data_IF_080886537365
#
_entry.id   IF_080886537365
#
_cell.length_a   1.000
_cell.length_b   1.000
_cell.length_c   1.000
_cell.angle_alpha   90.00
_cell.angle_beta   90.00
_cell.angle_gamma   90.00
#
_symmetry.space_group_name_H-M   'P 1'
#
loop_
_entity.id
_entity.type
_entity.pdbx_description
1 polymer ?
#
# COMPACT_ATOMS: atom_id res chain seq x y z
N UNK A 1 -9.83 -26.12 3.96
CA UNK A 1 -8.92 -25.36 2.83
C UNK A 1 -9.39 -24.68 2.83
N UNK A 2 -9.29 -23.19 3.56
CA UNK A 2 -10.17 -21.63 3.99
C UNK A 2 -9.39 -21.18 2.94
N UNK A 3 -10.04 -20.65 1.87
CA UNK A 3 -9.49 -19.58 0.96
C UNK A 3 -9.46 -18.14 1.31
N UNK A 4 -8.42 -17.60 1.64
CA UNK A 4 -7.93 -16.56 2.13
C UNK A 4 -9.01 -15.32 1.13
N UNK A 5 -9.84 -15.16 1.64
CA UNK A 5 -10.94 -13.70 1.21
C UNK A 5 -10.20 -12.55 0.96
N UNK A 6 -9.34 -12.07 1.68
CA UNK A 6 -8.63 -11.05 2.04
C UNK A 6 -7.97 -10.49 0.70
N UNK A 7 -7.68 -11.72 -0.35
CA UNK A 7 -6.70 -11.08 -1.32
C UNK A 7 -7.12 -10.91 -2.95
N UNK A 8 -8.62 -11.64 -2.70
CA UNK A 8 -9.24 -12.10 -3.81
C UNK A 8 -9.89 -10.70 -4.13
N UNK A 9 -10.66 -10.30 -3.02
CA UNK A 9 -11.26 -8.70 -2.84
C UNK A 9 -10.20 -7.44 -3.54
N UNK A 10 -9.34 -7.58 -2.77
CA UNK A 10 -8.07 -6.37 -2.95
C UNK A 10 -7.96 -6.55 -4.47
N UNK A 11 -7.23 -7.20 -5.31
CA UNK A 11 -6.77 -7.46 -6.43
C UNK A 11 -7.77 -6.85 -7.69
N UNK A 12 -9.47 -7.20 -7.07
CA UNK A 12 -10.53 -7.07 -8.10
C UNK A 12 -10.08 -5.46 -8.11
N UNK A 13 -10.75 -5.03 -6.67
CA UNK A 13 -10.59 -3.76 -6.63
C UNK A 13 -9.57 -2.87 -7.41
N UNK A 14 -8.29 -2.87 -6.96
CA UNK A 14 -7.52 -2.43 -7.81
C UNK A 14 -7.00 -2.46 -9.35
N UNK A 15 -7.59 -3.67 -10.07
CA UNK A 15 -7.63 -4.39 -11.68
C UNK A 15 -8.64 -2.97 -12.04
N UNK A 16 -9.91 -3.17 -11.04
CA UNK A 16 -11.27 -1.82 -11.58
C UNK A 16 -10.64 -0.43 -11.56
N UNK A 17 -9.60 0.10 -10.45
CA UNK A 17 -8.92 1.06 -10.34
C UNK A 17 -8.24 1.28 -11.11
N UNK A 18 -7.26 0.46 -11.86
CA UNK A 18 -6.48 0.87 -12.83
C UNK A 18 -7.32 1.03 -14.16
N UNK A 19 -8.44 0.27 -14.79
CA UNK A 19 -9.70 0.66 -15.46
C UNK A 19 -9.83 2.15 -15.57
N UNK A 20 -10.32 2.50 -14.67
CA UNK A 20 -11.06 3.85 -14.22
C UNK A 20 -9.58 4.81 -14.41
N UNK A 21 -8.42 4.38 -13.99
CA UNK A 21 -7.46 5.64 -14.25
C UNK A 21 -7.31 5.37 -15.67
N UNK A 22 -7.05 4.03 -16.49
CA UNK A 22 -6.69 4.51 -17.91
C UNK A 22 -7.97 5.29 -18.78
N UNK A 23 -8.91 5.53 -18.29
CA UNK A 23 -10.41 6.05 -19.08
C UNK A 23 -10.39 7.16 -18.96
N UNK A 24 -9.75 7.60 -17.53
CA UNK A 24 -9.53 8.91 -17.14
C UNK A 24 -8.98 9.67 -17.67
N UNK A 25 -7.26 9.06 -18.06
CA UNK A 25 -5.79 9.60 -18.90
C UNK A 25 -6.37 9.53 -20.42
N UNK A 26 -6.99 8.62 -20.62
CA UNK A 26 -7.52 8.45 -22.30
C UNK A 26 -8.67 10.04 -22.54
N UNK A 27 -9.64 10.29 -21.65
CA UNK A 27 -10.50 11.83 -21.58
C UNK A 27 -9.55 12.75 -21.98
N UNK A 28 -8.31 12.91 -20.71
CA UNK A 28 -7.32 13.86 -20.51
C UNK A 28 -6.18 14.26 -21.54
N UNK A 29 -5.96 13.64 -22.50
CA UNK A 29 -4.89 13.55 -23.10
C UNK A 29 -5.03 14.60 -24.28
N UNK A 30 -6.16 15.17 -24.63
CA UNK A 30 -6.30 16.98 -25.08
C UNK A 30 -5.94 17.95 -24.24
N UNK A 31 -6.13 17.87 -22.93
CA UNK A 31 -5.43 18.70 -22.71
C UNK A 31 -4.28 19.19 -22.48
N UNK A 32 -3.70 19.97 -23.31
CA UNK A 32 -2.45 20.32 -23.29
C UNK A 32 -1.79 21.18 -21.85
N UNK A 33 -1.15 20.89 -20.89
CA UNK A 33 0.02 21.19 -20.43
C UNK A 33 0.73 22.06 -21.03
N UNK A 34 1.04 23.74 -21.07
CA UNK A 34 1.71 24.11 -21.19
C UNK A 34 3.10 23.77 -20.92
N UNK A 35 3.79 23.53 -21.39
CA UNK A 35 5.30 23.20 -21.44
C UNK A 35 6.15 22.07 -20.81
N UNK A 36 6.90 21.66 -20.42
CA UNK A 36 7.58 20.22 -19.93
C UNK A 36 6.51 20.10 -18.86
N UNK A 37 6.11 18.61 -18.83
CA UNK A 37 5.27 17.71 -17.73
C UNK A 37 5.62 16.23 -17.62
N UNK A 38 5.26 15.89 -16.78
CA UNK A 38 5.43 14.29 -16.66
C UNK A 38 3.82 14.11 -16.80
N UNK A 39 3.96 12.62 -17.75
CA UNK A 39 2.82 11.94 -18.64
C UNK A 39 1.76 11.13 -17.18
N UNK A 40 0.80 11.52 -17.27
CA UNK A 40 -0.24 10.64 -16.30
C UNK A 40 -0.18 9.43 -16.41
N UNK A 41 -0.31 8.74 -15.32
CA UNK A 41 0.17 7.17 -14.85
C UNK A 41 -0.12 6.40 -14.02
N UNK A 42 -0.77 5.11 -13.62
CA UNK A 42 -0.98 4.12 -13.40
C UNK A 42 0.20 3.53 -12.29
N UNK A 43 0.39 4.02 -10.89
CA UNK A 43 1.57 3.53 -10.05
C UNK A 43 1.53 2.15 -9.21
N UNK A 44 0.01 1.62 -9.71
CA UNK A 44 -0.51 0.60 -9.26
C UNK A 44 -0.97 0.63 -7.98
N UNK A 45 -1.44 2.26 -7.39
CA UNK A 45 -2.74 1.97 -6.38
C UNK A 45 -3.27 3.64 -6.82
N UNK A 46 -2.86 4.60 -7.28
CA UNK A 46 -3.38 5.50 -7.46
C UNK A 46 -3.26 5.88 -8.75
N UNK A 47 -4.39 6.52 -9.57
CA UNK A 47 -3.79 7.93 -11.16
C UNK A 47 -3.38 9.33 -11.03
N UNK A 48 -2.12 8.98 -11.25
CA UNK A 48 -1.71 10.73 -11.21
C UNK A 48 -2.28 11.21 -12.49
N UNK A 49 -2.66 12.43 -12.58
CA UNK A 49 -3.02 13.12 -13.81
C UNK A 49 -1.29 13.85 -14.18
N UNK A 50 -1.62 13.94 -15.75
CA UNK A 50 -0.10 14.82 -16.35
C UNK A 50 0.08 16.05 -15.41
N UNK A 51 1.33 16.24 -15.15
CA UNK A 51 1.35 17.20 -14.14
C UNK A 51 3.26 17.85 -14.47
N UNK A 52 3.05 19.25 -14.56
CA UNK A 52 4.04 20.18 -14.89
C UNK A 52 5.26 19.98 -14.17
N UNK A 53 6.25 20.09 -14.81
CA UNK A 53 7.58 19.90 -14.75
C UNK A 53 8.07 20.78 -13.33
N UNK A 54 8.52 19.89 -12.09
CA UNK A 54 8.95 20.62 -11.05
C UNK A 54 8.20 20.98 -10.35
N UNK A 55 7.33 20.41 -10.46
CA UNK A 55 5.51 20.28 -9.91
C UNK A 55 5.56 19.04 -8.99
N UNK A 56 4.49 18.71 -8.38
CA UNK A 56 4.35 17.31 -7.45
C UNK A 56 2.81 17.48 -7.90
N UNK A 57 2.11 16.23 -7.86
CA UNK A 57 0.83 15.94 -7.72
C UNK A 57 0.17 15.16 -6.33
N UNK A 58 -0.50 15.66 -5.66
CA UNK A 58 -1.03 14.83 -4.74
C UNK A 58 -2.77 14.46 -4.94
N UNK A 59 -2.42 13.29 -4.40
CA UNK A 59 -4.11 12.38 -4.55
C UNK A 59 -4.00 11.97 -2.70
N UNK A 60 -5.70 11.81 -2.34
CA UNK A 60 -6.00 10.81 -1.21
C UNK A 60 -5.32 9.69 -1.25
N UNK A 61 -5.23 9.45 -0.30
CA UNK A 61 -4.91 7.73 0.28
C UNK A 61 -5.82 7.10 -0.21
N UNK A 62 -5.13 5.80 -0.86
CA UNK A 62 -6.49 4.71 -0.85
C UNK A 62 -7.35 3.89 0.36
N UNK A 63 -8.44 3.82 -0.13
CA UNK A 63 -9.17 3.28 1.12
C UNK A 63 -9.14 1.56 1.30
N UNK A 64 -8.99 1.46 -0.30
CA UNK A 64 -8.82 -0.20 -0.01
C UNK A 64 -7.50 -0.80 0.01
N UNK A 65 -6.50 -0.33 0.47
CA UNK A 65 -5.49 -0.31 0.99
C UNK A 65 -5.71 -0.65 2.92
N UNK A 66 -5.01 -1.57 3.47
CA UNK A 66 -5.35 -2.18 4.91
C UNK A 66 -4.53 -1.54 6.05
N UNK A 67 -4.40 -0.63 6.35
CA UNK A 67 -3.77 0.12 7.31
C UNK A 67 -3.65 1.64 6.61
N UNK A 68 -3.79 2.29 5.93
CA UNK A 68 -4.01 3.32 5.58
C UNK A 68 -5.09 4.48 5.55
N UNK A 69 -4.53 5.61 6.15
CA UNK A 69 -5.92 6.59 6.80
C UNK A 69 -6.18 7.38 5.00
N UNK A 70 -7.31 7.42 4.56
CA UNK A 70 -8.04 7.85 3.89
C UNK A 70 -8.25 9.56 3.37
N UNK A 71 -8.11 9.80 4.57
CA UNK A 71 -8.05 11.26 4.97
C UNK A 71 -6.77 12.03 4.74
N UNK A 72 -5.59 11.36 4.59
CA UNK A 72 -4.07 11.83 4.31
C UNK A 72 -4.13 11.93 3.01
N UNK A 73 -3.02 12.61 1.98
CA UNK A 73 -2.17 12.49 1.07
C UNK A 73 -0.84 12.16 0.75
N UNK A 74 -1.21 10.91 -0.58
CA UNK A 74 0.00 10.87 -1.13
C UNK A 74 0.43 11.83 -1.76
N UNK A 75 1.54 11.67 -2.55
CA UNK A 75 2.36 12.42 -3.55
C UNK A 75 3.30 12.24 -4.88
N UNK A 76 3.44 12.50 -5.79
CA UNK A 76 4.32 11.84 -6.66
C UNK A 76 5.04 13.12 -7.41
N UNK A 77 6.19 13.37 -7.30
CA UNK A 77 7.33 14.42 -7.64
C UNK A 77 7.55 14.02 -9.04
N UNK A 78 7.32 15.55 -10.10
CA UNK A 78 7.30 15.75 -11.54
C UNK A 78 8.61 16.57 -11.68
N UNK A 79 10.09 15.84 -12.12
CA UNK A 79 11.14 16.51 -12.18
C UNK A 79 11.01 17.98 -13.01
N UNK A 80 11.88 18.67 -13.00
CA UNK A 80 12.57 19.87 -13.98
C UNK A 80 12.59 19.74 -15.60
N UNK A 81 12.75 17.97 -15.88
CA UNK A 81 13.13 17.49 -16.68
C UNK A 81 12.14 16.74 -17.78
N UNK A 82 10.78 17.19 -16.72
CA UNK A 82 9.14 16.20 -17.44
C UNK A 82 9.32 15.19 -17.30
N UNK A 83 10.52 14.35 -16.34
CA UNK A 83 10.08 12.64 -16.03
C UNK A 83 10.19 12.94 -13.93
N UNK A 84 9.61 11.65 -13.90
CA UNK A 84 8.92 11.38 -12.49
C UNK A 84 10.01 11.26 -11.96
N UNK A 85 10.35 11.04 -10.58
CA UNK A 85 10.92 11.14 -10.06
C UNK A 85 10.92 9.62 -9.54
N UNK A 86 12.49 8.57 -9.41
CA UNK A 86 12.72 7.66 -9.24
C UNK A 86 13.56 7.53 -8.25
N UNK A 87 13.22 6.31 -7.78
CA UNK A 87 14.06 6.21 -6.11
C UNK A 87 15.26 5.69 -6.77
N UNK A 88 16.24 5.95 -5.19
CA UNK A 88 17.46 6.14 -5.71
C UNK A 88 18.01 4.62 -5.65
N UNK A 89 17.83 4.02 -4.84
CA UNK A 89 17.77 2.26 -5.00
C UNK A 89 17.14 1.53 -6.01
N UNK A 90 16.56 2.18 -6.62
CA UNK A 90 15.55 0.61 -7.41
C UNK A 90 15.46 1.40 -8.78
N UNK A 91 15.90 2.90 -8.93
CA UNK A 91 15.75 3.65 -10.25
C UNK A 91 14.38 3.49 -10.84
N UNK A 92 13.06 3.22 -10.05
CA UNK A 92 11.58 3.20 -10.77
C UNK A 92 10.83 4.45 -10.34
N UNK A 93 9.74 4.57 -11.46
CA UNK A 93 9.12 5.47 -10.85
C UNK A 93 8.17 5.76 -9.30
N UNK A 94 8.66 6.57 -8.34
CA UNK A 94 8.60 6.33 -6.88
C UNK A 94 7.26 7.64 -6.98
N UNK A 95 6.25 6.94 -5.90
CA UNK A 95 5.32 8.25 -5.17
C UNK A 95 5.37 7.90 -4.12
N UNK A 96 5.21 9.12 -3.07
CA UNK A 96 5.72 8.82 -1.19
C UNK A 96 3.78 8.49 -0.87
N UNK A 97 4.24 7.49 -0.35
CA UNK A 97 2.95 6.69 0.61
C UNK A 97 2.94 7.23 2.19
N UNK A 98 4.16 7.34 2.86
CA UNK A 98 4.91 7.37 3.51
C UNK A 98 3.66 8.03 4.95
N UNK A 99 2.97 9.31 4.25
CA UNK A 99 1.84 9.87 4.98
C UNK A 99 0.67 9.05 5.35
N UNK A 100 0.29 7.93 3.90
CA UNK A 100 -0.87 7.32 4.32
C UNK A 100 -0.76 6.23 5.46
N UNK A 101 0.05 5.97 6.07
CA UNK A 101 0.03 5.34 7.21
C UNK A 101 -0.66 5.25 8.52
N UNK A 102 -1.67 4.59 8.55
CA UNK A 102 -2.37 4.85 9.78
C UNK A 102 -1.60 4.32 11.21
N UNK A 103 -1.04 4.90 12.03
CA UNK A 103 0.17 4.58 12.92
C UNK A 103 -0.69 4.29 13.81
N UNK A 104 -1.84 4.43 14.68
CA UNK A 104 -3.12 4.25 15.62
C UNK A 104 -3.18 2.63 15.55
N UNK A 105 -3.56 2.62 14.34
CA UNK A 105 -4.06 0.75 13.47
C UNK A 105 -2.79 0.08 13.76
N UNK A 106 -1.91 0.48 13.36
CA UNK A 106 -0.65 0.07 13.36
C UNK A 106 0.09 -0.56 14.68
N UNK A 107 -0.09 0.14 15.72
CA UNK A 107 0.38 -0.16 16.96
C UNK A 107 -0.44 -0.38 17.22
N UNK A 108 -2.11 -0.56 17.44
CA UNK A 108 -2.97 -1.60 18.11
C UNK A 108 -2.54 -3.08 17.25
N UNK A 109 -2.29 -2.99 16.08
CA UNK A 109 -2.62 -4.27 16.09
C UNK A 109 -1.29 -5.05 16.17
N UNK A 110 -0.05 -4.48 16.06
CA UNK A 110 1.67 -4.95 16.74
C UNK A 110 1.34 -5.08 18.23
N UNK A 111 0.48 -4.51 18.86
CA UNK A 111 -0.08 -4.70 20.91
C UNK A 111 -0.84 -5.82 20.55
N UNK A 112 -1.67 -5.96 19.90
CA UNK A 112 -2.56 -7.59 19.75
C UNK A 112 -1.59 -8.88 19.43
N UNK A 113 -0.86 -8.46 18.40
CA UNK A 113 0.08 -9.22 17.63
C UNK A 113 0.74 -9.87 18.84
N UNK A 114 1.65 -9.05 19.51
CA UNK A 114 2.36 -9.39 20.48
C UNK A 114 1.88 -10.71 21.57
N UNK A 115 0.74 -10.14 22.18
CA UNK A 115 -0.20 -10.58 22.75
C UNK A 115 -0.49 -12.31 22.59
N UNK A 116 -1.16 -12.51 21.00
CA UNK A 116 -1.00 -13.98 20.44
C UNK A 116 0.00 -14.59 20.72
N UNK A 117 1.10 -13.68 20.24
CA UNK A 117 2.55 -14.58 19.89
C UNK A 117 3.18 -15.05 21.07
N UNK A 118 3.28 -14.43 22.51
CA UNK A 118 3.63 -14.64 23.60
C UNK A 118 2.56 -15.76 24.18
N UNK A 119 1.44 -15.54 24.03
CA UNK A 119 0.26 -16.87 24.36
C UNK A 119 0.49 -18.26 23.99
N UNK A 120 0.79 -17.71 22.59
CA UNK A 120 0.90 -19.89 21.88
C UNK A 120 2.50 -20.23 22.18
N UNK A 121 3.79 -19.80 23.08
CA UNK A 121 4.65 -20.07 23.64
C UNK A 121 4.53 -20.64 24.17
N UNK A 122 3.74 -19.85 25.20
CA UNK A 122 3.17 -20.63 26.66
C UNK A 122 2.61 -21.21 26.53
N UNK A 123 1.51 -21.69 25.91
CA UNK A 123 0.95 -22.99 25.47
C UNK A 123 1.74 -23.68 24.96
N UNK A 124 2.37 -23.42 24.09
CA UNK A 124 3.57 -24.60 23.43
C UNK A 124 4.37 -25.41 24.64
N UNK A 125 4.47 -24.57 25.50
CA UNK A 125 5.58 -24.66 26.45
C UNK A 125 4.58 -25.78 27.30
N UNK A 126 3.28 -25.72 27.74
CA UNK A 126 2.61 -25.87 28.74
C UNK A 126 2.30 -27.61 28.33
N UNK A 127 1.92 -27.71 27.31
CA UNK A 127 1.79 -29.14 25.99
C UNK A 127 3.52 -29.81 26.10
N UNK A 128 4.18 -28.96 25.75
CA UNK A 128 4.90 -29.85 25.66
C UNK A 128 5.71 -31.03 27.33
N UNK A 129 5.45 -29.84 28.45
CA UNK A 129 5.74 -30.50 29.42
C UNK A 129 4.90 -31.75 30.03
N UNK A 130 3.07 -31.62 29.42
CA UNK A 130 2.25 -32.41 29.62
C UNK A 130 2.66 -33.70 29.18
N UNK A 131 3.15 -33.58 27.69
CA UNK A 131 3.22 -34.69 26.99
C UNK A 131 4.58 -35.44 27.46
N UNK A 132 5.51 -34.90 28.31
CA UNK A 132 6.52 -35.29 28.63
C UNK A 132 6.28 -36.52 30.44
N UNK A 133 5.50 -35.34 30.93
CA UNK A 133 5.33 -36.57 31.83
C UNK A 133 4.11 -37.18 32.12
N UNK A 134 3.44 -37.47 30.69
CA UNK A 134 2.50 -38.39 30.22
C UNK A 134 3.20 -39.41 29.67
N UNK A 135 3.88 -39.20 28.84
CA UNK A 135 5.20 -39.82 28.08
C UNK A 135 5.96 -41.05 29.38
N UNK A 136 6.62 -39.83 30.27
CA UNK A 136 7.82 -40.68 31.41
C UNK A 136 6.61 -41.80 32.22
N UNK A 137 5.42 -41.32 32.56
CA UNK A 137 4.93 -42.05 33.51
C UNK A 137 4.07 -43.17 32.99
N UNK A 138 4.25 -43.33 31.85
CA UNK A 138 3.49 -44.68 30.87
C UNK A 138 4.19 -45.38 30.45
#
# INVERSE_FOLDING_TARGET
MALSTTTDASVDVIAQKRLECLETLNETVDTTIAGLFCPGTWDGWLCWPDTAAGTSAYALCPSFISGFDPTRFAHKVCGENGEWFRHPETNKSWSNYTTCINLDDYEWRKQVNLIYETGYAISLIAILLSLAILSYFR
#
